data_IF_661140797378
#
_entry.id   IF_661140797378
#
_cell.length_a   1.000
_cell.length_b   1.000
_cell.length_c   1.000
_cell.angle_alpha   90.00
_cell.angle_beta   90.00
_cell.angle_gamma   90.00
#
_symmetry.space_group_name_H-M   'P 1'
#
loop_
_entity.id
_entity.type
_entity.pdbx_description
1 polymer ?
#
# COMPACT_ATOMS: atom_id res chain seq x y z
N UNK A 1 7.75 44.01 -21.85
CA UNK A 1 7.60 42.96 -23.18
C UNK A 1 7.46 41.62 -22.34
N UNK A 2 6.33 41.57 -21.61
CA UNK A 2 4.97 41.14 -21.73
C UNK A 2 4.35 41.47 -20.67
N UNK A 3 3.49 42.73 -20.39
CA UNK A 3 2.60 42.35 -19.07
C UNK A 3 1.21 42.54 -19.61
N UNK A 4 0.48 42.38 -20.58
CA UNK A 4 -0.45 41.86 -21.37
C UNK A 4 -1.87 40.92 -20.89
N UNK A 5 -0.86 40.52 -19.75
CA UNK A 5 -2.18 39.48 -18.90
C UNK A 5 -1.71 39.34 -17.57
N UNK A 6 -1.28 40.31 -16.80
CA UNK A 6 -0.84 40.20 -15.85
C UNK A 6 -2.35 41.45 -14.85
N UNK A 7 -3.18 41.76 -15.76
CA UNK A 7 -3.90 42.43 -15.03
C UNK A 7 -5.71 42.05 -14.89
N UNK A 8 -6.18 41.60 -13.39
CA UNK A 8 -7.18 42.09 -12.99
C UNK A 8 -6.84 41.24 -11.76
N UNK A 9 -7.39 41.43 -11.02
CA UNK A 9 -8.13 40.24 -9.74
C UNK A 9 -8.25 39.38 -9.78
N UNK A 10 -7.41 37.98 -9.57
CA UNK A 10 -8.32 36.55 -9.53
C UNK A 10 -9.52 36.10 -9.67
N UNK A 11 -9.83 36.09 -10.67
CA UNK A 11 -11.34 35.33 -10.50
C UNK A 11 -11.54 33.96 -10.22
N UNK A 12 -12.58 33.63 -9.51
CA UNK A 12 -12.02 31.82 -9.61
C UNK A 12 -12.77 31.17 -11.31
N UNK A 13 -13.41 32.18 -11.72
CA UNK A 13 -13.56 31.83 -13.29
C UNK A 13 -12.39 32.04 -14.19
N UNK A 14 -11.40 32.70 -13.72
CA UNK A 14 -10.07 32.82 -14.38
C UNK A 14 -9.11 32.15 -14.69
N UNK A 15 -8.85 31.48 -13.02
CA UNK A 15 -8.29 30.30 -12.71
C UNK A 15 -8.70 28.74 -13.30
N UNK A 16 -10.29 29.17 -13.12
CA UNK A 16 -10.81 27.29 -13.63
C UNK A 16 -9.99 27.60 -15.09
N UNK A 17 -10.44 28.53 -16.00
CA UNK A 17 -10.08 28.46 -17.68
C UNK A 17 -8.68 28.26 -17.44
N UNK A 18 -7.50 28.88 -16.74
CA UNK A 18 -6.16 28.55 -17.16
C UNK A 18 -5.72 26.80 -16.77
N UNK A 19 -6.47 26.40 -15.18
CA UNK A 19 -6.33 24.95 -14.92
C UNK A 19 -6.88 24.12 -16.35
N UNK A 20 -8.04 24.37 -16.76
CA UNK A 20 -8.78 23.36 -17.74
C UNK A 20 -7.75 23.62 -19.22
N UNK A 21 -7.20 24.94 -19.44
CA UNK A 21 -6.35 24.61 -20.55
C UNK A 21 -5.12 23.94 -20.32
N UNK A 22 -4.23 24.06 -18.86
CA UNK A 22 -3.13 23.74 -18.56
C UNK A 22 -3.21 22.09 -18.88
N UNK A 23 -4.23 21.74 -18.27
CA UNK A 23 -4.94 19.94 -18.05
C UNK A 23 -4.53 19.81 -19.99
N UNK A 24 -5.30 20.45 -20.93
CA UNK A 24 -5.35 20.17 -22.09
C UNK A 24 -4.00 19.81 -22.55
N UNK A 25 -3.27 21.00 -22.30
CA UNK A 25 -2.20 20.86 -22.97
C UNK A 25 -1.32 19.77 -22.21
N UNK A 26 -1.42 19.43 -20.76
CA UNK A 26 -0.58 18.44 -20.64
C UNK A 26 -1.25 16.66 -21.17
N UNK A 27 -2.50 16.83 -21.64
CA UNK A 27 -2.94 15.54 -22.06
C UNK A 27 -2.44 15.10 -23.61
N UNK A 28 -2.57 16.42 -24.24
CA UNK A 28 -1.87 16.56 -25.22
C UNK A 28 -0.51 16.41 -25.96
N UNK A 29 0.43 16.56 -24.69
CA UNK A 29 2.01 16.09 -24.63
C UNK A 29 2.31 14.83 -24.18
N UNK A 30 0.78 14.07 -22.91
CA UNK A 30 0.78 12.75 -23.20
C UNK A 30 0.39 11.90 -24.05
N UNK A 31 -0.48 12.55 -24.71
CA UNK A 31 -0.54 11.76 -25.96
C UNK A 31 0.98 11.75 -27.30
N UNK A 32 1.67 12.79 -27.25
CA UNK A 32 2.26 12.61 -28.18
C UNK A 32 3.70 11.45 -27.81
N UNK A 33 3.56 11.13 -26.48
CA UNK A 33 4.73 10.16 -26.13
C UNK A 33 3.63 9.05 -25.65
N UNK A 34 2.97 8.90 -26.37
CA UNK A 34 1.97 7.77 -26.92
C UNK A 34 2.41 7.08 -27.74
N UNK A 35 3.72 6.17 -28.20
CA UNK A 35 3.51 5.58 -29.38
C UNK A 35 3.53 4.38 -29.61
N UNK A 36 3.22 3.13 -28.45
CA UNK A 36 2.69 1.95 -28.72
C UNK A 36 1.88 1.56 -27.49
N UNK A 37 1.56 0.79 -27.40
CA UNK A 37 0.31 0.09 -26.09
C UNK A 37 1.41 -0.99 -25.75
N UNK A 38 1.49 -1.24 -24.03
CA UNK A 38 2.13 -2.30 -23.64
C UNK A 38 1.50 -3.76 -24.12
N UNK A 39 0.37 -3.70 -24.89
CA UNK A 39 -0.60 -5.24 -25.09
C UNK A 39 0.47 -5.67 -26.37
N UNK A 40 0.84 -4.88 -27.28
CA UNK A 40 1.93 -5.11 -28.57
C UNK A 40 3.76 -5.06 -28.06
N UNK A 41 3.74 -4.57 -27.22
CA UNK A 41 5.04 -4.75 -26.53
C UNK A 41 4.92 -5.96 -25.92
N UNK A 42 3.81 -6.81 -25.33
CA UNK A 42 3.94 -7.86 -24.33
C UNK A 42 3.57 -9.01 -25.25
N UNK A 43 3.09 -8.80 -26.44
CA UNK A 43 2.98 -9.97 -27.02
C UNK A 43 4.39 -10.72 -27.59
N UNK A 44 5.41 -9.52 -27.42
CA UNK A 44 6.94 -10.22 -27.68
C UNK A 44 7.56 -11.19 -26.45
N UNK A 45 6.61 -11.03 -25.67
CA UNK A 45 7.18 -12.09 -23.88
C UNK A 45 6.78 -13.69 -24.22
N UNK A 46 7.62 -14.38 -23.65
CA UNK A 46 7.23 -16.14 -23.80
C UNK A 46 5.59 -16.31 -22.88
N UNK A 47 5.38 -16.96 -23.34
CA UNK A 47 4.30 -17.32 -22.43
C UNK A 47 4.54 -18.16 -20.79
N UNK A 48 4.98 -17.49 -20.19
CA UNK A 48 4.74 -19.01 -18.82
C UNK A 48 3.87 -19.53 -18.37
N UNK A 49 4.90 -20.80 -18.14
CA UNK A 49 3.66 -22.23 -17.73
C UNK A 49 2.90 -21.89 -16.63
N UNK A 50 1.94 -22.96 -16.50
CA UNK A 50 0.97 -22.28 -15.20
C UNK A 50 2.11 -23.07 -13.66
N UNK A 51 1.78 -22.31 -12.66
CA UNK A 51 2.24 -22.31 -11.85
C UNK A 51 1.19 -23.24 -10.33
N UNK A 52 1.51 -24.67 -10.52
CA UNK A 52 0.66 -25.02 -9.19
C UNK A 52 1.56 -25.04 -7.89
N UNK A 53 0.35 -23.05 -7.69
CA UNK A 53 0.83 -22.80 -5.87
C UNK A 53 -0.09 -24.17 -5.08
N UNK A 54 0.50 -24.13 -3.71
CA UNK A 54 -0.15 -25.31 -2.97
C UNK A 54 0.57 -24.53 -1.77
N UNK A 55 -0.66 -24.85 -0.83
CA UNK A 55 -0.32 -24.24 0.33
C UNK A 55 0.58 -25.20 1.26
N UNK A 56 2.15 -24.54 1.57
CA UNK A 56 2.71 -25.37 2.11
C UNK A 56 2.70 -25.84 3.81
N UNK A 57 2.27 -24.33 4.51
CA UNK A 57 2.15 -23.88 5.85
C UNK A 57 0.82 -23.27 6.08
N UNK A 58 0.96 -23.34 7.47
CA UNK A 58 -0.46 -22.86 7.95
C UNK A 58 0.09 -22.41 9.81
N UNK A 59 -0.57 -21.07 9.68
CA UNK A 59 0.19 -20.27 10.94
C UNK A 59 -0.89 -20.47 11.70
N UNK A 60 -1.26 -21.08 13.11
CA UNK A 60 -2.21 -21.04 13.80
C UNK A 60 -2.15 -20.40 15.07
N UNK A 61 -2.92 -19.56 15.73
CA UNK A 61 -2.24 -18.88 16.80
C UNK A 61 -3.21 -17.70 17.03
N UNK A 62 -3.65 -17.20 16.08
CA UNK A 62 -4.84 -15.96 16.84
C UNK A 62 -5.83 -16.26 17.25
N UNK A 63 -6.44 -15.57 17.69
CA UNK A 63 -7.93 -15.96 18.66
C UNK A 63 -9.12 -15.31 17.66
N UNK A 64 -8.93 -14.18 16.89
CA UNK A 64 -9.94 -14.05 16.02
C UNK A 64 -9.60 -13.74 14.81
N UNK A 65 -9.95 -13.05 14.07
CA UNK A 65 -9.55 -12.43 12.48
C UNK A 65 -8.13 -11.57 12.34
N UNK A 66 -7.39 -12.24 11.18
CA UNK A 66 -6.05 -11.43 10.96
C UNK A 66 -6.04 -10.16 10.12
N UNK A 67 -5.52 -9.59 10.06
CA UNK A 67 -6.31 -7.85 9.76
C UNK A 67 -4.64 -7.71 8.63
N UNK A 68 -3.77 -7.64 9.40
CA UNK A 68 -2.59 -7.54 8.76
C UNK A 68 -1.07 -8.50 8.84
N UNK A 69 -0.55 -8.50 8.01
CA UNK A 69 0.81 -9.02 7.79
C UNK A 69 2.04 -8.66 6.54
N UNK A 70 3.14 -8.61 7.72
CA UNK A 70 4.48 -8.26 6.98
C UNK A 70 5.11 -8.90 6.62
N UNK A 71 6.37 -9.22 5.91
CA UNK A 71 7.58 -9.97 6.02
C UNK A 71 8.33 -9.25 6.20
N UNK A 72 9.36 -10.04 7.17
CA UNK A 72 10.94 -9.36 7.37
C UNK A 72 11.71 -9.55 5.84
N UNK A 73 12.61 -9.02 5.62
CA UNK A 73 13.63 -8.87 4.53
C UNK A 73 14.25 -10.33 4.28
N UNK A 74 14.59 -10.82 6.07
CA UNK A 74 15.37 -11.88 6.41
C UNK A 74 14.33 -13.28 5.42
N UNK A 75 13.44 -13.26 4.63
CA UNK A 75 12.14 -14.25 3.92
C UNK A 75 12.16 -15.25 4.95
N UNK A 76 12.10 -14.99 5.75
CA UNK A 76 11.87 -16.27 6.95
C UNK A 76 10.81 -16.24 8.45
N UNK A 77 10.87 -14.15 8.18
CA UNK A 77 10.24 -14.09 9.53
C UNK A 77 9.01 -13.18 8.69
N UNK A 78 7.70 -13.40 10.06
CA UNK A 78 7.14 -12.67 9.27
C UNK A 78 5.62 -11.76 10.85
N UNK A 79 5.37 -11.27 10.33
CA UNK A 79 4.69 -10.46 11.61
C UNK A 79 2.93 -10.77 11.29
N UNK A 80 2.23 -10.47 11.87
CA UNK A 80 0.51 -10.66 11.55
C UNK A 80 -0.09 -9.88 12.65
N UNK A 81 -0.87 -8.90 12.64
CA UNK A 81 -1.93 -8.29 13.76
C UNK A 81 -3.26 -8.84 13.71
N UNK A 82 -3.98 -8.85 14.42
CA UNK A 82 -5.55 -9.39 14.70
C UNK A 82 -6.18 -8.74 15.29
N UNK A 83 -7.34 -9.16 15.30
CA UNK A 83 -8.70 -8.01 15.90
C UNK A 83 -8.62 -8.29 16.96
N UNK A 84 -8.19 -9.23 17.91
CA UNK A 84 -8.21 -9.63 19.12
C UNK A 84 -6.77 -8.79 19.70
N UNK A 85 -6.71 -7.78 19.12
CA UNK A 85 -5.18 -6.96 19.69
C UNK A 85 -4.13 -7.72 19.94
N UNK A 86 -3.74 -8.28 19.41
CA UNK A 86 -2.54 -9.33 19.12
C UNK A 86 -1.80 -8.96 17.78
N UNK A 87 -0.73 -8.91 18.28
CA UNK A 87 0.57 -8.92 17.50
C UNK A 87 1.87 -10.15 17.36
N UNK A 88 1.75 -10.97 16.41
CA UNK A 88 2.64 -12.06 16.67
C UNK A 88 3.59 -11.73 15.65
N UNK A 89 4.76 -11.95 15.88
CA UNK A 89 6.05 -12.38 14.74
C UNK A 89 6.17 -13.73 14.86
N UNK A 90 6.86 -14.48 13.81
CA UNK A 90 6.39 -16.12 13.71
C UNK A 90 7.87 -15.99 12.30
N UNK A 91 8.17 -17.28 12.81
CA UNK A 91 9.39 -17.64 12.05
C UNK A 91 8.42 -18.80 11.19
N UNK A 92 8.30 -18.25 9.93
CA UNK A 92 7.73 -19.16 8.51
C UNK A 92 7.97 -20.23 8.58
N UNK A 93 9.64 -20.65 8.97
CA UNK A 93 10.10 -21.75 8.37
C UNK A 93 10.06 -22.53 9.79
N UNK A 94 9.90 -22.43 10.54
CA UNK A 94 9.51 -23.60 12.14
C UNK A 94 8.17 -23.60 12.20
N UNK A 95 7.52 -22.56 11.88
CA UNK A 95 5.75 -22.68 12.73
C UNK A 95 5.80 -21.90 14.06
N UNK A 96 7.46 -21.52 14.38
CA UNK A 96 7.41 -21.14 16.18
C UNK A 96 6.60 -19.67 16.21
N UNK A 97 6.39 -19.25 17.02
CA UNK A 97 5.85 -17.66 17.46
C UNK A 97 7.23 -17.24 18.16
N UNK A 98 8.07 -16.35 17.66
CA UNK A 98 9.52 -15.79 18.12
C UNK A 98 8.66 -14.39 19.47
N UNK A 99 7.72 -13.77 18.97
CA UNK A 99 7.54 -12.85 19.73
C UNK A 99 5.72 -12.78 19.38
N UNK A 100 5.27 -12.47 20.96
CA UNK A 100 3.44 -12.02 21.42
C UNK A 100 3.56 -10.57 21.79
N UNK A 101 3.17 -9.18 21.24
CA UNK A 101 2.48 -8.75 22.01
C UNK A 101 0.92 -8.34 21.85
N UNK A 102 0.33 -7.85 23.00
CA UNK A 102 -0.92 -7.59 23.28
C UNK A 102 -0.94 -6.19 23.65
N UNK A 103 -1.27 -5.52 22.26
CA UNK A 103 -1.94 -4.05 22.48
C UNK A 103 -3.39 -4.23 23.40
N UNK A 104 -3.50 -2.84 24.05
CA UNK A 104 -4.63 -2.82 25.00
C UNK A 104 -5.87 -2.34 23.97
N UNK A 105 -5.17 -1.87 22.70
CA UNK A 105 -6.98 -2.10 21.77
C UNK A 105 -7.18 -3.10 20.85
N UNK A 106 -8.29 -3.41 20.80
CA UNK A 106 -8.66 -4.66 19.46
C UNK A 106 -8.56 -3.93 18.33
N UNK A 107 -8.66 -4.60 16.65
CA UNK A 107 -8.31 -4.24 15.97
C UNK A 107 -7.31 -3.45 15.31
N UNK A 108 -6.27 -4.42 15.26
CA UNK A 108 -4.81 -3.73 14.43
C UNK A 108 -4.64 -4.02 13.68
N UNK A 109 -5.50 -2.93 13.11
CA UNK A 109 -5.59 -2.55 11.64
C UNK A 109 -4.25 -2.98 10.88
N UNK A 110 -3.31 -2.40 10.92
CA UNK A 110 -1.79 -1.94 10.20
C UNK A 110 -0.82 -2.80 11.44
N UNK A 111 -0.38 -3.52 10.54
CA UNK A 111 1.34 -3.94 11.23
C UNK A 111 2.48 -3.93 10.37
N UNK A 112 3.64 -4.09 10.18
CA UNK A 112 4.73 -4.35 9.79
C UNK A 112 6.16 -4.54 10.50
N UNK A 113 7.18 -5.13 9.37
CA UNK A 113 8.37 -5.18 10.24
C UNK A 113 9.42 -4.09 9.58
N UNK A 114 10.45 -3.67 10.45
CA UNK A 114 11.52 -3.04 10.12
C UNK A 114 12.27 -3.85 9.37
N UNK A 115 12.52 -3.04 7.98
CA UNK A 115 13.97 -3.93 7.27
C UNK A 115 15.21 -4.17 7.88
N UNK A 116 15.75 -3.80 8.88
CA UNK A 116 17.06 -3.86 9.76
C UNK A 116 16.47 -5.22 10.51
N UNK A 117 14.70 -5.67 10.42
CA UNK A 117 14.45 -7.20 11.42
C UNK A 117 14.13 -6.74 13.06
N UNK A 118 14.84 -5.40 13.16
CA UNK A 118 15.07 -5.44 14.78
C UNK A 118 13.91 -4.81 14.92
N UNK A 119 12.73 -4.47 14.48
CA UNK A 119 11.25 -3.74 14.89
C UNK A 119 10.39 -3.72 14.41
N UNK A 120 9.33 -3.77 15.03
CA UNK A 120 7.47 -3.74 14.33
C UNK A 120 6.91 -2.84 14.71
N UNK A 121 5.94 -2.01 13.84
CA UNK A 121 4.84 -1.31 14.06
C UNK A 121 3.90 -1.79 14.01
N UNK A 122 2.90 -1.48 14.95
CA UNK A 122 1.54 -1.75 14.53
C UNK A 122 0.03 -0.24 14.99
N UNK A 123 -0.40 -0.46 14.67
CA UNK A 123 -1.80 0.57 14.76
C UNK A 123 -2.73 0.13 14.28
N UNK A 124 -3.75 0.57 15.34
CA UNK A 124 -5.29 0.40 14.78
C UNK A 124 -6.07 1.83 15.36
N UNK A 125 -7.23 1.06 16.08
CA UNK A 125 -8.43 2.09 16.87
C UNK A 125 -7.85 2.63 18.04
N UNK A 126 -6.39 2.55 18.37
CA UNK A 126 -6.44 3.31 19.34
C UNK A 126 -5.71 4.84 18.93
N UNK A 127 -5.99 5.36 17.44
CA UNK A 127 -5.58 5.94 16.97
C UNK A 127 -3.68 6.75 17.03
N UNK A 128 -3.23 5.50 17.04
CA UNK A 128 -2.03 5.53 17.10
C UNK A 128 -0.94 4.54 16.86
N UNK A 129 0.21 5.12 16.20
CA UNK A 129 0.60 3.64 15.77
C UNK A 129 2.06 3.89 17.05
N UNK A 130 2.44 2.50 17.47
CA UNK A 130 3.34 2.15 18.60
C UNK A 130 4.33 0.90 17.49
N UNK A 131 5.27 1.50 17.93
CA UNK A 131 6.89 0.73 17.49
C UNK A 131 7.33 -0.46 18.79
N UNK A 132 7.38 -1.49 18.29
CA UNK A 132 8.47 -2.46 19.28
C UNK A 132 9.78 -2.82 18.82
N UNK A 133 10.42 -2.81 19.85
CA UNK A 133 12.22 -3.49 19.40
C UNK A 133 11.67 -4.70 19.57
N UNK A 134 12.39 -5.27 18.32
CA UNK A 134 12.59 -6.89 18.62
C UNK A 134 14.15 -6.96 19.67
N UNK A 135 14.23 -7.32 20.69
CA UNK A 135 15.37 -7.79 21.41
C UNK A 135 15.56 -9.42 21.54
N UNK A 136 16.57 -10.22 21.24
CA UNK A 136 16.70 -11.75 21.54
C UNK A 136 16.93 -11.99 22.50
N UNK A 137 16.30 -11.06 23.37
CA UNK A 137 16.28 -11.44 25.08
C UNK A 137 14.39 -11.56 25.42
N UNK A 138 14.64 -13.53 25.25
CA UNK A 138 13.01 -13.96 25.37
C UNK A 138 12.49 -13.90 26.56
N UNK A 139 13.08 -12.85 27.38
CA UNK A 139 12.47 -12.97 28.67
C UNK A 139 11.80 -11.21 29.06
N UNK A 140 12.12 -10.15 28.49
CA UNK A 140 11.66 -8.85 28.30
C UNK A 140 10.53 -8.97 27.94
N UNK A 141 9.68 -7.87 28.71
CA UNK A 141 8.28 -7.06 28.36
C UNK A 141 8.40 -6.60 27.11
N UNK A 142 8.07 -6.88 25.59
CA UNK A 142 8.11 -6.45 24.76
C UNK A 142 7.17 -5.09 25.04
N UNK A 143 5.87 -5.14 25.52
CA UNK A 143 5.07 -4.26 26.31
C UNK A 143 5.89 -2.84 27.05
N UNK A 144 6.76 -3.23 27.48
CA UNK A 144 7.74 -2.08 28.34
C UNK A 144 8.64 -1.04 27.47
N UNK A 145 8.65 -1.97 26.20
CA UNK A 145 9.41 -1.38 25.23
C UNK A 145 8.98 -0.38 24.32
N UNK A 146 7.06 -0.41 24.31
CA UNK A 146 6.23 0.40 23.41
C UNK A 146 6.63 1.97 23.34
N UNK A 147 7.04 2.49 22.01
CA UNK A 147 7.70 3.64 22.07
C UNK A 147 5.99 4.28 21.08
N UNK A 148 5.29 5.05 21.51
CA UNK A 148 3.99 5.51 20.38
C UNK A 148 4.74 7.09 19.91
N UNK A 149 4.54 6.85 18.68
CA UNK A 149 5.65 7.45 17.49
C UNK A 149 4.69 8.37 16.85
N UNK A 150 3.49 8.15 17.05
CA UNK A 150 2.24 8.67 16.13
C UNK A 150 1.33 8.87 17.17
N UNK A 151 0.09 10.04 16.54
CA UNK A 151 -1.09 10.25 17.28
C UNK A 151 -1.74 10.79 16.25
N UNK A 152 -2.77 10.17 15.76
CA UNK A 152 -4.00 11.27 14.71
C UNK A 152 -5.33 10.81 15.68
N UNK A 153 -6.11 11.83 14.87
CA UNK A 153 -7.69 11.97 15.60
C UNK A 153 -8.48 11.06 15.27
N UNK A 154 -8.04 9.75 14.53
CA UNK A 154 -9.19 8.63 14.14
C UNK A 154 -8.14 7.61 13.54
N UNK A 155 -8.54 6.44 13.27
CA UNK A 155 -8.01 4.97 13.53
C UNK A 155 -6.74 4.99 12.57
N UNK A 156 -5.84 4.25 13.00
CA UNK A 156 -4.38 4.16 11.89
C UNK A 156 -4.86 3.12 10.95
N UNK A 157 -5.50 3.26 9.95
CA UNK A 157 -5.79 2.37 8.81
C UNK A 157 -4.41 2.02 8.13
N UNK A 158 -3.60 2.46 8.06
CA UNK A 158 -2.48 1.58 7.80
C UNK A 158 -0.99 2.68 8.11
N UNK A 159 0.29 1.87 8.46
CA UNK A 159 1.40 2.40 8.45
C UNK A 159 2.37 1.36 7.45
N UNK A 160 3.53 2.23 6.91
CA UNK A 160 4.13 2.32 6.01
C UNK A 160 5.83 2.90 6.72
N UNK A 161 6.94 2.29 6.66
CA UNK A 161 8.50 2.27 7.44
C UNK A 161 9.30 2.92 6.35
N UNK A 162 9.16 3.32 5.05
CA UNK A 162 10.55 4.11 4.56
C UNK A 162 11.10 5.36 4.51
N UNK A 163 12.23 5.68 5.63
CA UNK A 163 12.73 6.77 6.24
C UNK A 163 11.64 7.54 6.82
N UNK A 164 10.69 7.14 7.21
CA UNK A 164 9.76 7.75 8.24
C UNK A 164 8.51 7.30 8.05
N UNK A 165 8.27 7.33 9.62
CA UNK A 165 6.76 6.44 9.64
C UNK A 165 5.71 6.75 9.03
N UNK A 166 4.75 6.89 8.01
CA UNK A 166 4.03 6.78 7.24
C UNK A 166 2.69 6.47 7.50
N UNK A 167 1.65 7.34 8.45
CA UNK A 167 0.13 6.97 9.13
C UNK A 167 -0.83 7.39 7.81
N UNK A 168 -2.05 6.86 7.54
CA UNK A 168 -2.89 7.28 7.23
C UNK A 168 -4.18 7.25 8.12
N UNK A 169 -4.46 8.27 8.59
CA UNK A 169 -5.91 8.80 8.96
C UNK A 169 -6.05 10.32 9.40
N UNK A 170 -6.94 10.40 8.91
CA UNK A 170 -7.99 11.90 8.47
C UNK A 170 -7.45 12.03 7.43
N UNK A 171 -7.91 12.03 5.95
CA UNK A 171 -7.81 12.48 4.66
C UNK A 171 -6.19 12.51 4.24
N UNK A 172 -5.55 12.51 5.36
CA UNK A 172 -3.96 12.98 5.11
C UNK A 172 -3.50 11.84 5.65
N UNK A 173 -1.77 11.84 5.04
CA UNK A 173 -0.60 10.38 4.76
C UNK A 173 0.01 11.43 6.06
N UNK A 174 0.63 11.42 7.19
CA UNK A 174 1.50 11.77 8.12
C UNK A 174 3.27 10.99 7.88
N UNK A 175 3.82 12.15 8.20
CA UNK A 175 5.28 11.21 7.93
C UNK A 175 5.82 11.91 9.26
N UNK A 176 6.67 10.56 10.32
CA UNK A 176 7.06 10.36 11.42
C UNK A 176 8.26 10.31 11.55
N UNK A 177 8.83 11.08 12.72
CA UNK A 177 10.06 10.60 12.84
C UNK A 177 10.42 9.59 14.32
N UNK A 178 11.14 8.57 14.23
CA UNK A 178 11.18 7.30 15.10
C UNK A 178 12.09 8.03 16.14
N UNK A 179 12.77 9.00 16.41
CA UNK A 179 13.77 9.38 17.21
C UNK A 179 12.95 10.33 18.02
N UNK A 180 12.68 11.25 17.19
CA UNK A 180 11.79 12.23 18.35
C UNK A 180 10.44 11.90 18.46
N UNK A 181 9.58 10.89 17.75
CA UNK A 181 8.34 11.03 17.89
C UNK A 181 7.40 11.53 17.00
N UNK A 182 8.31 12.78 16.34
CA UNK A 182 7.50 14.31 15.68
C UNK A 182 6.67 14.07 13.96
N UNK A 183 6.33 14.73 14.10
CA UNK A 183 5.83 14.66 12.73
C UNK A 183 6.76 15.96 11.92
N UNK A 184 7.14 15.25 10.60
CA UNK A 184 8.08 15.61 9.93
C UNK A 184 7.46 16.71 8.71
N UNK A 185 6.34 16.04 7.95
CA UNK A 185 5.59 16.27 7.13
C UNK A 185 4.16 15.75 7.38
N UNK A 186 2.62 16.53 6.38
CA UNK A 186 1.34 16.28 6.68
C UNK A 186 1.10 16.32 5.22
N UNK A 187 0.24 15.71 4.52
CA UNK A 187 0.13 15.68 3.53
C UNK A 187 -1.56 15.33 3.36
N UNK A 188 -2.47 16.58 3.02
CA UNK A 188 -3.29 16.34 2.41
C UNK A 188 -4.28 15.71 1.50
N UNK A 189 -4.25 14.23 0.83
CA UNK A 189 -4.29 13.46 0.37
C UNK A 189 -4.98 13.40 -0.54
N UNK A 190 -6.59 13.26 0.15
CA UNK A 190 -7.87 12.59 -0.14
C UNK A 190 -9.11 13.63 0.28
N UNK A 191 -10.34 13.21 -0.32
CA UNK A 191 -11.50 13.74 0.71
C UNK A 191 -12.23 13.01 1.28
N UNK A 192 -11.86 11.81 1.39
CA UNK A 192 -11.82 10.09 1.82
C UNK A 192 -11.42 9.70 2.46
N UNK A 193 -11.51 8.86 3.45
CA UNK A 193 -10.46 7.81 4.43
C UNK A 193 -9.50 7.12 3.25
N UNK A 194 -8.21 7.10 3.94
CA UNK A 194 -7.53 6.73 2.73
C UNK A 194 -7.24 4.87 3.47
N UNK A 195 -7.23 4.68 2.45
CA UNK A 195 -7.45 2.56 2.60
C UNK A 195 -5.83 2.61 2.52
N UNK A 196 -5.33 2.52 1.58
CA UNK A 196 -3.75 1.68 1.44
C UNK A 196 -2.32 2.83 0.79
N UNK A 197 -1.81 3.04 1.28
CA UNK A 197 -0.21 3.69 1.23
C UNK A 197 0.58 2.54 1.04
N UNK A 198 1.97 2.87 -0.04
CA UNK A 198 2.46 2.02 -0.68
C UNK A 198 3.71 3.22 -0.64
N UNK A 199 4.91 2.99 -0.74
CA UNK A 199 6.32 3.28 -1.04
C UNK A 199 6.31 3.21 -2.81
N UNK A 200 7.10 4.00 -3.54
CA UNK A 200 7.86 3.62 -4.90
C UNK A 200 9.33 2.80 -4.24
N UNK A 201 9.40 1.76 -5.45
CA UNK A 201 10.97 0.80 -4.93
C UNK A 201 11.68 1.82 -4.47
N UNK A 202 12.34 3.01 -5.25
CA UNK A 202 12.93 3.76 -4.61
C UNK A 202 12.79 4.74 -3.42
N UNK A 203 11.70 4.35 -2.75
CA UNK A 203 11.70 5.44 -1.22
C UNK A 203 11.33 6.42 -1.52
N UNK A 204 11.42 7.34 -1.93
CA UNK A 204 11.53 9.06 -2.43
C UNK A 204 9.85 9.67 -2.82
N UNK A 205 9.03 8.51 -3.02
CA UNK A 205 7.40 9.01 -3.28
C UNK A 205 6.78 7.64 -2.69
N UNK A 206 5.15 7.95 -2.68
CA UNK A 206 4.50 7.02 -2.16
C UNK A 206 2.69 7.45 -3.02
N UNK A 207 2.76 6.31 -3.41
CA UNK A 207 0.88 5.87 -3.46
C UNK A 207 0.26 6.23 -2.78
N UNK A 208 -1.18 6.93 -2.45
CA UNK A 208 -2.32 6.78 -1.52
C UNK A 208 -3.16 6.06 -2.62
N UNK A 209 -4.19 5.54 -1.68
CA UNK A 209 -5.40 4.89 -2.23
C UNK A 209 -6.65 5.12 -1.25
N UNK A 210 -7.67 5.67 -1.66
CA UNK A 210 -9.00 6.05 -1.02
C UNK A 210 -9.96 5.88 -1.40
N UNK A 211 -10.90 6.01 -0.73
CA UNK A 211 -12.45 5.70 -0.98
C UNK A 211 -13.04 6.63 -1.56
N UNK A 212 -12.47 8.25 -1.66
CA UNK A 212 -13.04 8.81 -2.94
C UNK A 212 -12.87 8.46 -4.44
N UNK A 213 -12.34 6.93 -4.71
CA UNK A 213 -12.19 6.02 -5.88
C UNK A 213 -10.86 6.81 -6.47
N UNK A 214 -10.12 7.36 -5.88
CA UNK A 214 -9.21 7.79 -6.63
C UNK A 214 -7.23 7.93 -5.77
N UNK A 215 -6.58 7.08 -7.00
CA UNK A 215 -4.97 7.19 -6.45
C UNK A 215 -4.38 8.13 -6.66
N UNK A 216 -3.34 8.33 -5.90
CA UNK A 216 -3.17 9.72 -5.72
C UNK A 216 -1.26 9.32 -5.68
N UNK A 217 -0.36 9.86 -6.35
CA UNK A 217 1.22 9.64 -6.47
C UNK A 217 1.77 10.77 -5.64
N UNK A 218 2.43 11.06 -4.58
CA UNK A 218 3.13 12.40 -3.61
C UNK A 218 4.72 11.65 -4.01
N UNK A 219 5.45 12.77 -4.32
CA UNK A 219 7.02 13.14 -4.01
C UNK A 219 7.19 13.73 -2.56
N UNK A 220 8.20 13.07 -1.43
CA UNK A 220 8.56 13.15 -0.28
C UNK A 220 9.48 14.66 -0.49
N UNK A 221 10.60 14.61 -1.33
CA UNK A 221 11.19 15.29 -1.41
C UNK A 221 10.45 17.23 -1.71
N UNK A 222 9.78 16.99 -2.67
CA UNK A 222 8.97 18.11 -3.18
C UNK A 222 7.56 18.34 -2.26
N UNK A 223 7.24 17.73 -1.48
CA UNK A 223 6.01 18.03 -0.25
C UNK A 223 4.72 17.90 -1.79
N UNK A 224 4.72 17.44 -2.28
CA UNK A 224 3.89 17.56 -3.47
C UNK A 224 2.86 16.52 -4.00
N UNK A 225 2.13 16.87 -4.39
CA UNK A 225 1.27 15.85 -5.45
C UNK A 225 1.30 16.21 -6.97
N UNK A 226 2.09 14.48 -7.45
CA UNK A 226 2.71 14.44 -8.73
C UNK A 226 1.65 14.40 -9.57
N UNK A 227 0.83 12.83 -9.27
CA UNK A 227 -0.25 12.24 -10.05
C UNK A 227 -1.27 12.25 -9.47
N UNK A 228 -2.66 12.10 -10.23
CA UNK A 228 -3.87 11.86 -9.85
C UNK A 228 -4.46 10.44 -10.89
N UNK A 229 -4.53 9.43 -10.40
CA UNK A 229 -5.20 8.43 -11.29
C UNK A 229 -6.61 7.88 -10.80
N UNK A 230 -7.14 8.76 -11.41
CA UNK A 230 -9.14 8.55 -10.90
C UNK A 230 -9.65 7.77 -12.43
N UNK A 231 -10.56 6.72 -12.06
CA UNK A 231 -11.78 5.88 -13.10
C UNK A 231 -12.65 6.78 -13.10
N UNK A 232 -13.25 7.15 -14.66
CA UNK A 232 -14.35 7.50 -15.11
C UNK A 232 -15.73 7.14 -14.23
N UNK A 233 -15.66 5.82 -12.98
CA UNK A 233 -16.68 5.80 -12.21
C UNK A 233 -16.31 6.14 -10.85
N UNK A 234 -16.54 7.40 -10.01
CA UNK A 234 -16.35 7.81 -8.79
C UNK A 234 -17.30 7.53 -7.59
N UNK A 235 -17.79 6.05 -8.50
CA UNK A 235 -18.76 5.09 -7.15
C UNK A 235 -18.19 4.18 -6.42
N UNK A 236 -17.06 3.70 -6.82
CA UNK A 236 -16.59 2.64 -5.90
C UNK A 236 -15.08 3.19 -5.63
N UNK A 237 -14.90 3.07 -4.59
CA UNK A 237 -13.43 3.28 -3.41
C UNK A 237 -11.99 2.90 -4.19
N UNK A 238 -11.35 2.74 -4.52
CA UNK A 238 -10.03 2.20 -4.36
C UNK A 238 -9.20 1.61 -2.68
N UNK A 239 -9.28 0.44 -2.85
CA UNK A 239 -9.15 -0.49 -1.84
C UNK A 239 -7.58 -0.81 -1.58
N UNK A 240 -6.91 -0.92 -2.41
CA UNK A 240 -5.23 -1.27 -2.17
C UNK A 240 -4.69 -0.51 -3.44
N UNK A 241 -3.26 -0.28 -3.26
CA UNK A 241 -2.43 0.22 -4.13
C UNK A 241 -1.26 -0.53 -4.43
N UNK A 242 -0.72 -0.79 -5.40
CA UNK A 242 0.96 -1.56 -4.82
C UNK A 242 1.22 -1.25 -6.24
N UNK A 243 2.73 -1.15 -6.30
CA UNK A 243 4.14 -0.60 -7.62
C UNK A 243 4.35 -1.87 -7.94
N UNK A 244 4.65 -1.60 -9.28
CA UNK A 244 5.50 -2.72 -10.37
C UNK A 244 6.99 -2.34 -9.43
N UNK A 245 7.78 -3.34 -9.81
CA UNK A 245 9.28 -3.59 -9.21
C UNK A 245 10.11 -2.60 -10.36
N UNK A 246 9.62 -1.78 -11.37
CA UNK A 246 10.39 -0.81 -12.03
C UNK A 246 9.72 0.26 -11.98
N UNK A 247 8.76 0.42 -10.51
CA UNK A 247 8.05 2.01 -10.54
C UNK A 247 7.00 2.37 -11.87
N UNK A 248 7.29 1.88 -13.13
CA UNK A 248 6.58 2.30 -14.04
C UNK A 248 4.60 2.07 -14.06
N UNK A 249 5.06 0.85 -13.29
CA UNK A 249 3.31 0.61 -13.02
C UNK A 249 2.65 0.55 -11.88
N UNK A 250 1.46 1.15 -11.80
CA UNK A 250 0.81 1.25 -10.39
C UNK A 250 -0.85 0.54 -10.48
N UNK A 251 -0.71 -0.90 -9.85
CA UNK A 251 -1.94 -1.63 -9.56
C UNK A 251 -2.73 -0.90 -8.38
N UNK A 252 -4.02 -0.71 -8.90
CA UNK A 252 -4.82 -0.19 -7.70
C UNK A 252 -6.27 -1.50 -8.04
N UNK A 253 -6.73 -1.96 -6.83
CA UNK A 253 -7.46 -2.23 -6.46
C UNK A 253 -8.84 -1.84 -5.98
N UNK A 254 -10.07 -2.06 -6.73
CA UNK A 254 -11.26 -1.67 -6.47
C UNK A 254 -12.58 -2.14 -5.97
N UNK A 255 -13.20 -1.45 -5.27
CA UNK A 255 -14.58 -2.26 -4.54
C UNK A 255 -15.60 -2.88 -5.68
N UNK A 256 -15.28 -2.23 -7.13
CA UNK A 256 -16.24 -2.81 -8.49
C UNK A 256 -15.68 -3.96 -9.05
N UNK A 257 -14.93 -4.55 -8.23
CA UNK A 257 -14.12 -6.23 -8.32
C UNK A 257 -13.27 -6.07 -9.57
N UNK A 258 -12.64 -4.80 -9.82
CA UNK A 258 -12.12 -4.74 -10.75
C UNK A 258 -10.40 -4.38 -10.33
N UNK A 259 -9.09 -4.69 -11.20
CA UNK A 259 -7.45 -4.26 -10.67
C UNK A 259 -7.30 -3.48 -11.88
N UNK A 260 -7.06 -2.09 -11.71
CA UNK A 260 -6.63 -1.27 -12.68
C UNK A 260 -5.08 -1.34 -12.72
N UNK A 261 -4.45 -0.81 -14.37
CA UNK A 261 -3.15 -0.82 -13.87
C UNK A 261 -2.94 0.45 -14.59
N UNK A 262 -2.51 1.57 -13.94
CA UNK A 262 -1.69 2.50 -14.27
C UNK A 262 -0.47 3.07 -14.83
N UNK A 263 -0.75 3.74 -15.92
CA UNK A 263 0.93 4.23 -16.41
C UNK A 263 1.47 5.20 -15.23
N UNK A 264 2.45 4.88 -14.68
CA UNK A 264 2.92 6.08 -13.24
C UNK A 264 3.23 7.34 -14.04
N UNK A 265 3.75 7.50 -15.42
CA UNK A 265 4.40 8.47 -15.85
C UNK A 265 3.58 8.93 -16.95
N UNK A 266 2.73 8.21 -17.70
CA UNK A 266 1.25 8.99 -18.08
C UNK A 266 0.48 9.32 -17.74
N UNK A 267 0.20 8.46 -16.69
CA UNK A 267 -1.51 9.02 -16.16
C UNK A 267 -2.65 8.41 -16.51
N UNK A 268 -2.32 7.49 -17.49
CA UNK A 268 -3.11 6.87 -18.32
C UNK A 268 -3.23 5.36 -17.66
N UNK A 269 -4.61 4.58 -17.61
CA UNK A 269 -5.18 3.39 -17.69
C UNK A 269 -4.85 2.50 -18.60
N UNK A 270 -3.87 1.54 -18.65
CA UNK A 270 -3.13 0.80 -19.16
C UNK A 270 -3.91 -0.36 -19.68
N UNK A 271 -4.36 -1.29 -18.23
CA UNK A 271 -5.02 -2.48 -18.56
C UNK A 271 -5.99 -2.52 -17.30
N UNK A 272 -7.23 -3.05 -17.37
CA UNK A 272 -7.83 -3.49 -16.60
C UNK A 272 -7.49 -5.55 -16.54
N UNK A 273 -7.96 -5.49 -15.34
CA UNK A 273 -7.95 -6.74 -14.73
C UNK A 273 -9.43 -7.07 -14.34
N UNK A 274 -9.67 -8.64 -14.68
CA UNK A 274 -11.31 -8.59 -14.10
C UNK A 274 -11.23 -10.32 -13.85
N UNK A 275 -12.50 -10.63 -13.43
CA UNK A 275 -12.22 -11.87 -12.27
C UNK A 275 -12.72 -12.55 -11.07
N UNK A 276 -12.38 -11.26 -9.95
CA UNK A 276 -12.78 -11.52 -8.56
C UNK A 276 -14.52 -11.39 -9.04
N UNK A 277 -15.26 -12.12 -8.35
CA UNK A 277 -16.16 -12.04 -7.95
C UNK A 277 -17.27 -10.89 -6.90
N UNK A 278 -16.12 -10.68 -6.02
CA UNK A 278 -16.37 -9.66 -4.87
C UNK A 278 -15.39 -8.36 -4.54
N UNK A 279 -15.17 -7.36 -3.96
CA UNK A 279 -14.22 -6.22 -3.78
C UNK A 279 -12.61 -7.04 -3.29
N UNK A 280 -12.19 -6.84 -4.31
CA UNK A 280 -10.80 -6.80 -4.25
C UNK A 280 -10.16 -6.30 -3.09
N UNK A 281 -9.31 -6.80 -2.22
CA UNK A 281 -8.96 -6.62 -0.44
C UNK A 281 -7.61 -6.11 -1.12
N UNK A 282 -6.59 -7.11 -1.54
CA UNK A 282 -4.87 -6.76 -1.61
C UNK A 282 -5.14 -7.14 -2.63
N UNK A 283 -3.80 -6.28 -3.36
CA UNK A 283 -2.94 -6.67 -4.54
C UNK A 283 -1.73 -6.54 -4.08
N UNK A 284 -0.48 -7.15 -4.45
CA UNK A 284 0.94 -7.57 -4.55
C UNK A 284 1.50 -7.99 -5.53
N UNK A 285 2.48 -7.16 -5.71
CA UNK A 285 3.12 -7.46 -6.98
C UNK A 285 4.72 -8.20 -6.56
N UNK A 286 4.88 -9.63 -7.28
CA UNK A 286 6.21 -10.66 -7.11
C UNK A 286 7.41 -9.96 -6.55
N UNK A 287 8.46 -10.07 -5.88
CA UNK A 287 9.31 -9.29 -5.66
C UNK A 287 10.74 -9.95 -6.84
N UNK A 288 10.00 -10.29 -7.71
CA UNK A 288 10.42 -11.04 -9.42
C UNK A 288 9.97 -9.93 -10.35
N UNK A 289 8.80 -9.11 -9.82
CA UNK A 289 7.73 -8.85 -10.70
C UNK A 289 7.13 -9.14 -12.24
N UNK A 290 7.29 -10.70 -12.01
CA UNK A 290 6.47 -11.37 -13.05
C UNK A 290 5.25 -11.92 -12.83
N UNK A 291 4.70 -11.77 -11.40
CA UNK A 291 3.31 -11.87 -11.00
C UNK A 291 2.38 -11.02 -10.54
N UNK A 292 1.66 -10.83 -10.40
CA UNK A 292 0.69 -10.21 -9.87
C UNK A 292 -0.72 -10.94 -8.68
N UNK A 293 -0.29 -10.54 -7.31
CA UNK A 293 -1.01 -11.36 -6.71
C UNK A 293 -2.70 -10.95 -6.46
N UNK A 294 -3.58 -11.35 -6.30
CA UNK A 294 -4.81 -10.15 -5.91
C UNK A 294 -5.72 -11.06 -4.99
N UNK A 295 -6.36 -10.50 -3.90
CA UNK A 295 -6.86 -11.01 -3.23
C UNK A 295 -8.65 -10.11 -3.49
N UNK A 296 -9.85 -11.24 -3.11
CA UNK A 296 -10.58 -10.40 -3.05
C UNK A 296 -11.45 -11.06 -1.79
N UNK A 297 -12.44 -10.47 -1.44
CA UNK A 297 -13.57 -10.86 -0.33
C UNK A 297 -14.52 -12.08 -0.79
N UNK A 298 -14.27 -12.81 -1.89
CA UNK A 298 -14.93 -14.04 -2.70
C UNK A 298 -14.27 -15.06 -1.72
N UNK A 299 -12.89 -14.91 -1.19
CA UNK A 299 -12.46 -15.83 -0.45
C UNK A 299 -11.80 -16.37 -1.43
N UNK A 300 -11.13 -16.03 -2.84
CA UNK A 300 -10.25 -16.86 -3.52
C UNK A 300 -8.49 -15.78 -4.18
N UNK A 301 -8.05 -16.39 -4.25
CA UNK A 301 -6.57 -15.83 -4.41
C UNK A 301 -6.43 -15.80 -5.59
N UNK A 302 -6.04 -14.48 -6.87
CA UNK A 302 -5.89 -14.73 -8.23
C UNK A 302 -4.08 -14.06 -8.29
N UNK A 303 -3.87 -15.15 -9.05
CA UNK A 303 -2.10 -14.54 -10.24
C UNK A 303 -2.16 -14.52 -11.09
N UNK A 304 -2.02 -13.02 -11.60
CA UNK A 304 -1.96 -12.95 -13.14
C UNK A 304 -0.47 -12.55 -13.54
N UNK A 305 0.19 -13.34 -14.34
CA UNK A 305 1.64 -13.33 -14.86
C UNK A 305 1.58 -12.48 -16.25
N UNK A 306 0.33 -12.32 -16.81
CA UNK A 306 0.24 -12.20 -17.96
C UNK A 306 -0.21 -10.32 -18.02
N UNK A 307 0.72 -9.34 -18.63
CA UNK A 307 0.03 -8.09 -19.32
C UNK A 307 0.46 -7.74 -20.48
N UNK A 308 -0.29 -7.37 -21.27
CA UNK A 308 -1.74 -7.30 -20.87
C UNK A 308 -2.90 -8.38 -22.14
N UNK A 309 -3.84 -7.65 -21.39
CA UNK A 309 -5.24 -8.80 -22.02
C UNK A 309 -5.36 -9.79 -22.84
N UNK A 310 -4.80 -11.77 -22.19
CA UNK A 310 -5.97 -12.39 -22.61
C UNK A 310 -6.15 -13.18 -21.50
N UNK A 311 -7.25 -13.64 -21.77
CA UNK A 311 -8.57 -14.65 -21.20
C UNK A 311 -7.70 -15.67 -20.63
N UNK A 312 -6.78 -16.53 -20.05
CA UNK A 312 -6.21 -17.29 -19.70
C UNK A 312 -5.99 -16.71 -17.90
N UNK A 313 -6.89 -16.74 -17.70
CA UNK A 313 -6.45 -17.11 -15.83
C UNK A 313 -6.63 -18.73 -15.59
N UNK A 314 -5.04 -18.63 -15.36
CA UNK A 314 -4.66 -19.99 -14.23
C UNK A 314 -5.44 -19.70 -13.12
N UNK A 315 -6.98 -20.54 -12.76
CA UNK A 315 -7.53 -20.19 -11.79
C UNK A 315 -6.43 -21.22 -10.80
N UNK A 316 -6.14 -20.94 -9.79
CA UNK A 316 -5.41 -21.72 -8.24
C UNK A 316 -6.24 -21.04 -7.22
N UNK A 317 -7.57 -22.53 -7.29
CA UNK A 317 -8.10 -22.18 -5.86
C UNK A 317 -7.53 -23.32 -4.62
N UNK A 318 -6.68 -22.01 -4.39
CA UNK A 318 -6.65 -22.73 -2.66
C UNK A 318 -7.45 -22.53 -2.07
N UNK A 319 -8.45 -23.32 -1.24
CA UNK A 319 -9.65 -23.56 -0.54
C UNK A 319 -8.76 -22.82 0.94
N UNK A 320 -8.47 -21.72 0.94
CA UNK A 320 -7.88 -20.49 2.17
C UNK A 320 -9.53 -19.85 2.12
N UNK A 321 -10.17 -20.98 2.67
CA UNK A 321 -11.54 -19.25 3.31
C UNK A 321 -10.48 -18.50 4.08
N UNK A 322 -10.19 -17.67 3.62
CA UNK A 322 -10.33 -16.52 4.56
C UNK A 322 -11.10 -15.83 5.00
N UNK A 323 -10.96 -17.07 6.05
CA UNK A 323 -11.72 -17.33 7.32
C UNK A 323 -12.36 -15.72 8.02
N UNK A 324 -13.81 -15.62 7.79
CA UNK A 324 -14.66 -14.67 8.32
C UNK A 324 -15.09 -12.93 7.60
N UNK A 325 -15.14 -12.71 6.39
CA UNK A 325 -15.79 -11.78 6.31
C UNK A 325 -17.02 -11.62 5.77
N UNK A 326 -17.94 -11.56 6.28
CA UNK A 326 -19.74 -11.64 6.49
C UNK A 326 -19.88 -10.06 7.28
N UNK A 327 -21.16 -9.31 6.35
CA UNK A 327 -21.55 -8.45 7.09
C UNK A 327 -21.34 -7.83 8.11
N UNK A 328 -21.01 -6.52 8.30
CA UNK A 328 -21.07 -5.12 8.77
C UNK A 328 -20.81 -4.25 7.60
N UNK A 329 -21.57 -3.47 7.70
CA UNK A 329 -21.96 -2.18 6.72
C UNK A 329 -20.64 -0.98 6.76
N UNK A 330 -19.39 -1.19 7.81
CA UNK A 330 -18.37 -0.28 8.32
C UNK A 330 -17.45 -0.74 7.07
N UNK A 331 -16.91 0.26 6.07
CA UNK A 331 -15.40 0.12 5.43
C UNK A 331 -14.33 -0.38 5.70
N UNK A 332 -13.55 -1.32 6.17
CA UNK A 332 -12.59 -1.87 6.65
C UNK A 332 -11.68 -2.41 5.64
N UNK A 333 -10.73 -1.57 5.29
CA UNK A 333 -9.55 -1.81 4.25
C UNK A 333 -7.93 -1.97 4.67
N UNK A 334 -7.50 -2.77 4.74
CA UNK A 334 -6.19 -3.21 5.05
C UNK A 334 -5.07 -2.49 5.01
N UNK A 335 -3.79 -2.02 5.58
CA UNK A 335 -2.82 -1.63 5.05
C UNK A 335 -1.35 -2.95 5.62
N UNK A 336 -0.83 -2.88 5.12
CA UNK A 336 1.30 -3.54 5.11
C UNK A 336 1.48 -3.33 4.21
N UNK A 337 2.99 -2.69 4.62
CA UNK A 337 4.22 -2.53 4.17
C UNK A 337 5.04 -1.26 4.38
N UNK A 338 6.00 -1.79 4.88
CA UNK A 338 7.19 -0.50 5.91
C UNK A 338 8.52 -0.99 6.30
N UNK A 339 9.34 -0.07 5.28
CA UNK A 339 10.73 0.07 5.69
C UNK A 339 11.94 0.64 5.56
N UNK A 340 12.16 1.03 7.30
CA UNK A 340 13.40 1.53 7.17
C UNK A 340 14.89 1.74 6.35
N UNK A 341 15.47 2.81 6.26
CA UNK A 341 16.65 3.02 6.25
C UNK A 341 17.71 2.98 7.34
N UNK A 342 18.23 2.06 8.05
CA UNK A 342 19.14 2.54 8.85
C UNK A 342 20.48 2.85 7.93
N UNK A 343 20.96 4.24 7.94
CA UNK A 343 21.85 4.65 7.18
C UNK A 343 23.36 4.40 8.79
N UNK A 344 23.55 2.95 8.53
CA UNK A 344 25.09 2.41 9.51
C UNK A 344 26.18 3.09 8.81
N UNK A 345 26.29 4.37 8.90
CA UNK A 345 28.00 4.78 9.02
C UNK A 345 28.54 4.15 10.22
N UNK A 346 28.60 3.19 9.62
CA UNK A 346 29.51 2.54 11.08
C UNK A 346 31.27 3.43 10.79
N UNK A 347 31.61 3.82 12.03
CA UNK A 347 33.04 3.78 12.23
C UNK A 347 34.03 3.64 11.17
N UNK A 348 34.51 4.93 10.41
CA UNK A 348 36.11 4.65 9.54
C UNK A 348 36.14 5.98 10.03
N UNK A 349 36.83 6.80 10.84
CA UNK A 349 37.89 7.54 11.29
C UNK A 349 38.42 8.09 12.19
N UNK A 350 39.51 7.30 13.21
CA UNK A 350 39.90 8.02 14.10
C UNK A 350 39.07 7.58 15.51
#
# INVERSE_FOLDING_TARGET
MATQGLQAGESAASLKKESDSLKKKLEEERAKLSDIELSQVAEKIEVLAPLSIKTRRVLKGHGNKVLCMDWCKDKRRLVSSSQDGKVIVWDAFTLNKEHGVTLPCTWVLACAYAPSGCAVACGGLDNKCSVFPLSLDKNENLNTKKKSVAMHTNYVSGCTFTSSDMQGCDRKANVWDMRSGQNIQSFECHESDINCVKYYPSGDAFASASDDATCRFYDLRADREVAVYQKDSIIFGASTVDFSLSGRLLFAGYNDYTINAWDVLKGTRVSALFGHENRVSRVRVSPDGTALCSASWDNTLRVSRRFPAQRHFSLFICDFRILGWFHSQNHISFVGIIRLEDNDEILNNC
#
